data_IF_092961342220
#
_entry.id   IF_092961342220
#
_cell.length_a   1.000
_cell.length_b   1.000
_cell.length_c   1.000
_cell.angle_alpha   90.00
_cell.angle_beta   90.00
_cell.angle_gamma   90.00
#
_symmetry.space_group_name_H-M   'P 1'
#
loop_
_entity.id
_entity.type
_entity.pdbx_description
1 polymer ?
#
# COMPACT_ATOMS: atom_id res chain seq x y z
N UNK A 1 17.51 -23.69 -24.41
CA UNK A 1 17.04 -22.20 -25.78
C UNK A 1 15.97 -22.34 -26.18
N UNK A 2 15.30 -23.25 -26.37
CA UNK A 2 14.02 -22.68 -27.35
C UNK A 2 12.65 -21.92 -26.13
N UNK A 3 12.82 -22.27 -25.08
CA UNK A 3 12.01 -21.56 -23.82
C UNK A 3 12.35 -20.48 -23.77
N UNK A 4 13.63 -20.01 -23.88
CA UNK A 4 14.60 -18.58 -23.61
C UNK A 4 14.23 -17.56 -24.98
N UNK A 5 13.89 -18.58 -25.82
CA UNK A 5 13.44 -17.81 -27.44
C UNK A 5 12.17 -17.65 -27.60
N UNK A 6 11.26 -18.07 -26.92
CA UNK A 6 9.45 -18.16 -26.66
C UNK A 6 9.15 -16.99 -25.32
N UNK A 7 9.64 -16.68 -24.53
CA UNK A 7 9.75 -15.90 -23.64
C UNK A 7 9.88 -13.81 -23.74
N UNK A 8 11.27 -14.29 -24.81
CA UNK A 8 12.08 -12.68 -25.44
C UNK A 8 10.74 -12.46 -26.61
N UNK A 9 10.07 -13.83 -27.31
CA UNK A 9 9.67 -13.17 -27.93
C UNK A 9 7.78 -12.29 -28.10
N UNK A 10 7.52 -13.05 -26.80
CA UNK A 10 6.17 -12.63 -26.40
C UNK A 10 6.34 -11.34 -25.25
N UNK A 11 7.60 -11.62 -24.44
CA UNK A 11 8.01 -10.11 -24.16
C UNK A 11 7.70 -8.69 -25.01
N UNK A 12 8.74 -9.17 -26.10
CA UNK A 12 8.75 -8.00 -26.89
C UNK A 12 7.25 -7.96 -27.80
N UNK A 13 6.17 -9.03 -28.12
CA UNK A 13 4.69 -8.61 -28.42
C UNK A 13 4.12 -7.85 -27.52
N UNK A 14 4.71 -8.49 -26.24
CA UNK A 14 3.67 -7.42 -24.97
C UNK A 14 4.38 -5.79 -25.04
N UNK A 15 5.73 -5.75 -25.56
CA UNK A 15 5.63 -4.35 -25.89
C UNK A 15 5.35 -3.52 -26.90
N UNK A 16 4.75 -4.15 -27.96
CA UNK A 16 4.34 -3.62 -28.96
C UNK A 16 2.79 -3.15 -29.05
N UNK A 17 2.06 -3.95 -28.20
CA UNK A 17 0.51 -3.68 -27.49
C UNK A 17 0.48 -2.66 -26.41
N UNK A 18 1.42 -2.39 -25.69
CA UNK A 18 1.45 -1.02 -24.68
C UNK A 18 2.90 -0.35 -24.64
N UNK A 19 3.20 0.55 -25.85
CA UNK A 19 4.20 1.14 -25.63
C UNK A 19 4.87 1.63 -24.38
N UNK A 20 5.71 1.07 -23.86
CA UNK A 20 5.68 1.62 -22.45
C UNK A 20 6.62 2.67 -22.27
N UNK A 21 5.63 4.07 -22.86
CA UNK A 21 6.51 5.48 -23.09
C UNK A 21 7.20 5.22 -21.64
N UNK A 22 8.40 5.49 -20.91
CA UNK A 22 8.43 6.09 -19.92
C UNK A 22 8.85 7.21 -20.50
N UNK A 23 7.99 8.21 -18.90
CA UNK A 23 7.84 9.68 -18.71
C UNK A 23 8.78 10.18 -18.21
N UNK A 24 9.40 11.51 -17.90
CA UNK A 24 10.30 12.11 -17.42
C UNK A 24 9.97 11.82 -15.74
N UNK A 25 8.74 11.48 -15.45
CA UNK A 25 7.86 11.46 -14.03
C UNK A 25 8.88 9.72 -13.79
N UNK A 26 8.58 8.79 -14.51
CA UNK A 26 9.22 6.79 -14.07
C UNK A 26 10.46 7.78 -14.22
N UNK A 27 11.36 8.17 -14.88
CA UNK A 27 13.09 8.39 -14.79
C UNK A 27 12.80 9.10 -13.37
N UNK A 28 11.95 10.17 -13.08
CA UNK A 28 12.62 10.42 -11.92
C UNK A 28 12.31 9.70 -10.64
N UNK A 29 11.58 9.11 -10.72
CA UNK A 29 10.79 8.05 -9.49
C UNK A 29 11.38 6.85 -9.37
N UNK A 30 12.35 6.54 -10.60
CA UNK A 30 13.31 5.26 -10.38
C UNK A 30 15.11 6.21 -9.96
N UNK A 31 15.08 7.13 -9.99
CA UNK A 31 16.33 7.80 -9.66
C UNK A 31 15.90 8.07 -7.94
N UNK A 32 15.02 8.23 -7.47
CA UNK A 32 14.21 8.33 -6.60
C UNK A 32 14.65 6.82 -5.69
N UNK A 33 13.89 5.68 -5.78
CA UNK A 33 14.64 4.23 -5.46
C UNK A 33 16.23 4.28 -5.51
N UNK A 34 17.00 4.32 -6.56
CA UNK A 34 18.33 4.29 -6.38
C UNK A 34 19.17 5.01 -5.20
N UNK A 35 18.43 6.53 -4.70
CA UNK A 35 18.77 7.27 -3.73
C UNK A 35 18.24 6.46 -2.34
N UNK A 36 17.11 5.85 -2.19
CA UNK A 36 16.72 5.13 -1.37
C UNK A 36 17.14 4.06 -1.04
N UNK A 37 18.16 3.04 -1.83
CA UNK A 37 18.09 1.48 -1.75
C UNK A 37 19.63 1.94 -0.88
N UNK A 38 20.28 3.21 -0.26
CA UNK A 38 21.45 2.87 0.18
C UNK A 38 22.50 2.35 -0.65
N UNK A 39 22.72 2.45 -1.90
CA UNK A 39 23.78 2.35 -2.53
C UNK A 39 24.84 3.50 -2.42
N UNK A 40 25.01 3.97 -1.42
CA UNK A 40 26.03 5.22 -1.41
C UNK A 40 27.53 4.82 -1.76
N UNK A 41 27.34 5.18 -3.29
CA UNK A 41 28.89 5.35 -3.59
C UNK A 41 29.52 6.40 -2.95
N UNK A 42 30.55 6.24 -1.49
CA UNK A 42 30.45 6.87 -0.54
C UNK A 42 32.18 7.10 -0.81
N UNK A 43 32.42 8.31 -1.64
CA UNK A 43 33.63 8.81 -1.30
C UNK A 43 33.55 9.34 -0.34
N UNK A 44 34.20 8.99 0.97
CA UNK A 44 34.52 8.75 2.09
C UNK A 44 34.39 10.38 2.81
N UNK A 45 33.56 10.37 3.79
CA UNK A 45 34.33 10.71 5.00
C UNK A 45 33.86 10.34 6.57
N UNK A 46 34.64 10.21 7.35
CA UNK A 46 34.23 9.30 8.17
C UNK A 46 33.56 10.15 9.39
N UNK A 47 32.11 9.87 9.55
CA UNK A 47 31.70 9.56 10.93
C UNK A 47 30.86 8.24 11.22
N UNK A 48 31.64 7.84 11.96
CA UNK A 48 31.49 6.66 12.84
C UNK A 48 30.14 7.06 14.05
N UNK A 49 28.83 7.35 13.82
CA UNK A 49 27.97 7.10 14.77
C UNK A 49 27.70 5.63 15.17
N UNK A 50 28.39 4.95 16.31
CA UNK A 50 27.56 3.71 16.89
C UNK A 50 26.37 3.98 16.55
N UNK A 51 25.70 3.37 16.30
CA UNK A 51 23.95 2.96 16.20
C UNK A 51 23.94 1.22 16.92
N UNK A 52 24.16 1.84 18.24
CA UNK A 52 23.93 0.06 19.34
C UNK A 52 22.78 -0.21 18.56
N UNK A 53 22.21 -1.30 17.68
CA UNK A 53 21.59 -2.32 17.61
C UNK A 53 21.17 -2.63 18.81
N UNK A 54 19.83 -1.95 19.32
CA UNK A 54 19.30 -2.78 20.30
C UNK A 54 18.24 -3.89 19.73
N UNK A 55 19.34 -5.10 19.39
CA UNK A 55 17.83 -6.69 18.85
C UNK A 55 17.08 -6.69 20.77
N UNK A 56 15.97 -6.35 20.29
CA UNK A 56 15.15 -7.13 21.26
C UNK A 56 14.43 -8.28 20.61
N UNK A 57 15.03 -9.15 20.60
CA UNK A 57 14.17 -10.53 20.34
C UNK A 57 14.60 -11.06 21.66
N UNK A 58 13.21 -11.00 22.70
CA UNK A 58 12.70 -12.38 23.79
C UNK A 58 12.32 -11.96 24.48
N UNK A 59 10.48 -12.92 24.05
CA UNK A 59 9.90 -12.45 25.81
C UNK A 59 8.52 -11.19 26.01
N UNK A 60 7.98 -10.93 25.77
CA UNK A 60 6.04 -11.62 26.12
C UNK A 60 5.17 -10.65 25.67
N UNK A 61 4.25 -11.10 25.54
CA UNK A 61 2.96 -10.83 24.90
C UNK A 61 2.26 -10.40 26.08
N UNK A 62 2.69 -9.33 26.63
CA UNK A 62 1.82 -8.39 27.79
C UNK A 62 0.58 -7.83 26.42
N UNK A 63 -0.46 -8.58 26.08
CA UNK A 63 -1.53 -7.71 25.70
C UNK A 63 -1.90 -6.08 26.35
N UNK A 64 -0.49 -5.09 26.64
CA UNK A 64 -0.75 -3.78 27.08
C UNK A 64 -1.75 -2.71 25.58
N UNK A 65 -3.15 -3.14 25.53
CA UNK A 65 -3.61 -2.35 24.57
C UNK A 65 -3.67 -0.93 24.78
N UNK A 66 -2.83 -0.42 24.56
CA UNK A 66 -2.33 0.97 24.49
C UNK A 66 -3.16 1.50 22.97
N UNK A 67 -4.53 2.32 23.62
CA UNK A 67 -5.59 2.41 23.17
C UNK A 67 -4.67 3.78 22.78
N UNK A 68 -4.65 3.41 21.26
CA UNK A 68 -3.84 4.21 19.95
C UNK A 68 -4.95 5.79 20.02
N UNK A 69 -5.11 6.89 20.46
CA UNK A 69 -6.18 7.58 20.13
C UNK A 69 -6.41 8.03 18.33
N UNK A 70 -7.21 7.37 17.80
CA UNK A 70 -6.99 7.34 16.17
C UNK A 70 -8.11 8.93 16.23
N UNK A 71 -8.64 9.59 16.99
CA UNK A 71 -9.41 10.63 16.76
C UNK A 71 -9.05 11.80 15.80
N UNK A 72 -7.50 11.59 16.03
CA UNK A 72 -6.75 12.89 15.15
C UNK A 72 -6.44 12.29 13.93
N UNK A 73 -6.20 11.04 14.09
CA UNK A 73 -6.07 10.48 12.41
C UNK A 73 -7.01 10.58 11.52
N UNK A 74 -8.07 10.38 11.70
CA UNK A 74 -9.37 10.61 11.12
C UNK A 74 -9.95 12.11 10.31
N UNK A 75 -9.26 13.01 10.69
CA UNK A 75 -9.34 14.52 10.21
C UNK A 75 -8.03 14.41 9.05
N UNK A 76 -7.02 14.29 9.55
CA UNK A 76 -5.92 13.92 8.57
C UNK A 76 -6.03 13.26 7.07
N UNK A 77 -6.90 12.18 7.57
CA UNK A 77 -7.00 11.13 6.28
C UNK A 77 -8.63 11.48 5.66
N UNK A 78 -9.06 12.05 5.88
CA UNK A 78 -10.65 12.39 5.85
C UNK A 78 -10.28 13.35 5.00
N UNK A 79 -9.64 14.91 5.10
CA UNK A 79 -9.26 16.12 4.31
C UNK A 79 -8.50 15.34 3.22
N UNK A 80 -7.45 14.40 3.07
CA UNK A 80 -6.88 14.04 1.68
C UNK A 80 -7.22 13.46 0.67
N UNK A 81 -8.62 12.22 1.73
CA UNK A 81 -9.71 11.69 0.94
C UNK A 81 -10.05 12.55 -0.34
N UNK A 82 -10.71 13.36 0.52
CA UNK A 82 -11.88 14.76 -0.19
C UNK A 82 -10.81 15.31 -1.17
N UNK A 83 -9.78 15.93 -1.00
CA UNK A 83 -8.55 16.61 -2.11
C UNK A 83 -8.60 15.43 -3.18
N UNK A 84 -8.20 14.35 -2.98
CA UNK A 84 -8.22 13.55 -4.16
C UNK A 84 -9.07 12.28 -5.23
N UNK A 85 -10.21 12.68 -4.31
CA UNK A 85 -11.61 12.01 -4.61
C UNK A 85 -12.64 12.86 -4.71
N UNK A 86 -12.67 13.91 -4.65
CA UNK A 86 -14.12 14.69 -4.27
C UNK A 86 -15.02 14.29 -3.25
N UNK A 87 -15.65 15.39 -2.91
CA UNK A 87 -16.83 15.05 -2.01
C UNK A 87 -17.69 13.88 -2.29
N UNK A 88 -17.93 12.98 -1.24
CA UNK A 88 -18.84 11.69 -1.74
C UNK A 88 -19.99 12.67 -1.68
N UNK A 89 -20.53 12.56 -2.54
CA UNK A 89 -21.87 12.78 -2.46
C UNK A 89 -22.96 11.29 -1.68
N UNK A 90 -23.82 11.98 -1.08
CA UNK A 90 -24.27 10.96 0.27
C UNK A 90 -25.50 9.68 -0.31
N UNK A 91 -25.05 9.09 -1.26
CA UNK A 91 -26.26 8.23 -2.23
C UNK A 91 -26.26 7.11 -0.99
N UNK A 92 -28.11 6.94 -1.01
CA UNK A 92 -28.72 6.65 0.31
C UNK A 92 -27.89 4.50 -0.06
N UNK A 93 -27.28 4.16 0.33
CA UNK A 93 -27.11 2.73 0.63
C UNK A 93 -28.06 2.11 1.07
N UNK A 94 -28.53 0.97 1.00
CA UNK A 94 -29.72 0.18 1.40
C UNK A 94 -29.20 -0.18 2.81
N UNK A 95 -29.98 -0.51 3.97
CA UNK A 95 -29.25 -0.94 5.70
C UNK A 95 -29.29 -2.08 5.10
N UNK A 96 -28.27 -2.97 6.07
CA UNK A 96 -27.95 -4.44 6.13
C UNK A 96 -29.61 -4.74 6.85
N UNK A 97 -30.30 -5.75 6.26
CA UNK A 97 -31.49 -6.62 6.99
C UNK A 97 -30.55 -7.12 7.90
N UNK A 98 -31.12 -7.39 9.05
CA UNK A 98 -31.42 -8.32 10.19
C UNK A 98 -31.36 -10.04 9.57
N UNK A 99 -31.41 -10.43 9.88
CA UNK A 99 -32.08 -12.17 9.64
C UNK A 99 -33.43 -12.38 10.18
N UNK A 100 -34.33 -12.99 9.55
CA UNK A 100 -35.50 -13.28 9.88
C UNK A 100 -35.29 -14.98 10.57
N UNK A 101 -36.72 -14.56 11.61
CA UNK A 101 -37.06 -15.98 12.36
C UNK A 101 -37.36 -17.07 11.39
N UNK A 102 -37.03 -18.25 11.44
CA UNK A 102 -37.84 -19.17 10.53
C UNK A 102 -39.76 -18.83 10.32
N UNK A 103 -40.51 -18.81 11.51
CA UNK A 103 -41.40 -18.86 12.12
C UNK A 103 -41.99 -17.27 11.55
N UNK A 104 -41.26 -16.38 11.23
CA UNK A 104 -41.43 -14.62 10.95
C UNK A 104 -41.46 -15.23 9.06
N UNK A 105 -41.00 -16.41 8.44
CA UNK A 105 -40.91 -16.16 7.27
C UNK A 105 -42.10 -17.44 6.60
N UNK A 106 -42.83 -18.35 7.55
CA UNK A 106 -43.39 -19.76 7.30
C UNK A 106 -44.77 -18.76 7.67
N UNK A 107 -45.03 -17.66 8.57
CA UNK A 107 -45.87 -17.23 9.17
C UNK A 107 -46.54 -15.92 8.73
N UNK A 108 -45.78 -15.05 8.24
CA UNK A 108 -45.87 -13.80 7.26
C UNK A 108 -47.28 -14.25 6.70
N UNK A 109 -48.61 -12.90 6.67
CA UNK A 109 -49.59 -12.85 6.15
C UNK A 109 -49.68 -12.68 4.96
#
# INVERSE_FOLDING_TARGET
MIMAMEIMAELEALLRIHPMTLTDLDVAAAQQLVRLSGEDYSSNNNNQKKRRRKNKNEGDFEDGEEEFDRSSQNEITSKTIEENFGKEEEVARPRKKRYRSLVSVYQAP
#
